data_IF_394949483565
#
_entry.id   IF_394949483565
#
_cell.length_a   1.000
_cell.length_b   1.000
_cell.length_c   1.000
_cell.angle_alpha   90.00
_cell.angle_beta   90.00
_cell.angle_gamma   90.00
#
_symmetry.space_group_name_H-M   'P 1'
#
loop_
_entity.id
_entity.type
_entity.pdbx_description
1 polymer ?
#
# COMPACT_ATOMS: atom_id res chain seq x y z
N UNK A 1 15.71 4.58 1.42
CA UNK A 1 14.64 4.32 2.56
C UNK A 1 13.11 4.42 1.84
N UNK A 2 12.75 4.68 1.12
CA UNK A 2 11.48 4.39 0.56
C UNK A 2 11.47 2.72 -0.20
N UNK A 3 11.97 1.98 -1.02
CA UNK A 3 12.17 0.68 -1.62
C UNK A 3 12.11 -0.13 0.27
N UNK A 4 12.67 0.06 0.98
CA UNK A 4 13.03 -0.54 2.22
C UNK A 4 11.76 -0.32 2.93
N UNK A 5 11.53 0.89 3.25
CA UNK A 5 9.99 0.49 4.26
C UNK A 5 8.70 0.23 3.04
N UNK A 6 8.74 0.57 2.16
CA UNK A 6 7.39 0.13 1.14
C UNK A 6 7.11 -1.17 0.76
N UNK A 7 8.24 -1.75 0.31
CA UNK A 7 8.17 -3.71 -0.34
C UNK A 7 8.94 -4.28 0.82
N UNK A 8 9.91 -4.00 1.15
CA UNK A 8 10.73 -4.92 2.21
C UNK A 8 9.78 -4.90 3.68
N UNK A 9 9.82 -3.77 3.77
CA UNK A 9 8.44 -3.47 5.29
C UNK A 9 7.06 -4.44 4.95
N UNK A 10 6.54 -4.33 4.16
CA UNK A 10 5.19 -4.90 3.41
C UNK A 10 5.83 -6.46 3.76
N UNK A 11 6.95 -7.19 3.20
CA UNK A 11 6.91 -8.38 2.59
C UNK A 11 7.22 -8.92 4.36
N UNK A 12 8.10 -8.33 5.09
CA UNK A 12 8.56 -8.69 6.74
C UNK A 12 7.19 -8.48 7.18
N UNK A 13 6.42 -7.69 7.96
CA UNK A 13 5.51 -7.59 8.31
C UNK A 13 4.52 -8.34 7.74
N UNK A 14 4.12 -8.80 6.52
CA UNK A 14 2.92 -9.40 6.36
C UNK A 14 3.35 -11.31 6.69
N UNK A 15 4.56 -11.73 6.60
CA UNK A 15 5.02 -12.82 6.88
C UNK A 15 5.07 -12.90 8.20
N UNK A 16 5.08 -12.11 9.36
CA UNK A 16 5.62 -12.41 10.92
C UNK A 16 3.50 -12.07 11.14
N UNK A 17 3.19 -11.67 10.35
CA UNK A 17 1.52 -11.51 10.69
C UNK A 17 0.76 -12.61 10.45
N UNK A 18 1.07 -13.13 8.83
CA UNK A 18 0.35 -14.07 8.41
C UNK A 18 0.65 -15.43 9.55
N UNK A 19 2.02 -15.61 10.28
CA UNK A 19 2.50 -16.98 10.74
C UNK A 19 1.95 -16.54 12.01
N UNK A 20 2.01 -15.33 12.46
CA UNK A 20 0.91 -15.39 13.95
C UNK A 20 -0.50 -16.11 14.06
N UNK A 21 -1.34 -15.61 13.00
CA UNK A 21 -2.59 -15.83 12.85
C UNK A 21 -2.91 -17.05 12.41
N UNK A 22 -1.92 -17.90 11.51
CA UNK A 22 -1.52 -19.33 11.22
C UNK A 22 -1.32 -20.46 13.19
N UNK A 23 -0.48 -19.98 13.78
CA UNK A 23 -0.25 -20.44 15.53
C UNK A 23 -1.42 -20.22 16.30
N UNK A 24 -2.52 -19.33 15.65
CA UNK A 24 -3.24 -19.36 16.71
C UNK A 24 -4.66 -19.67 15.93
N UNK A 25 -4.84 -20.50 14.99
CA UNK A 25 -5.60 -21.11 14.22
C UNK A 25 -6.83 -19.74 13.61
N UNK A 26 -6.94 -18.41 14.31
CA UNK A 26 -7.32 -17.52 14.13
C UNK A 26 -7.71 -17.46 12.56
N UNK A 27 -8.72 -16.80 12.34
CA UNK A 27 -9.63 -16.06 10.91
C UNK A 27 -8.54 -14.80 11.14
N UNK A 28 -8.22 -13.74 10.31
CA UNK A 28 -7.41 -12.85 10.06
C UNK A 28 -7.48 -12.00 8.69
N UNK A 29 -7.22 -11.00 8.80
CA UNK A 29 -7.30 -9.88 7.47
C UNK A 29 -6.02 -9.03 7.29
N UNK A 30 -4.60 -9.47 6.12
CA UNK A 30 -4.05 -8.35 6.17
C UNK A 30 -4.37 -6.78 5.24
N UNK A 31 -4.35 -6.18 5.80
CA UNK A 31 -4.83 -4.84 4.89
C UNK A 31 -3.29 -4.55 4.60
N UNK A 32 -3.39 -4.21 3.12
CA UNK A 32 -2.03 -3.35 2.36
C UNK A 32 -2.25 -2.28 1.86
N UNK A 33 -1.44 -1.43 2.56
CA UNK A 33 -1.11 0.13 2.42
C UNK A 33 -0.86 0.56 0.91
N UNK A 34 -1.49 0.43 -0.56
CA UNK A 34 -1.04 0.91 -1.71
C UNK A 34 -1.31 2.34 -1.66
N UNK A 35 -1.59 2.68 -3.16
CA UNK A 35 -2.16 4.36 -3.70
C UNK A 35 -2.45 3.67 -5.13
N UNK A 36 -3.48 4.64 -6.12
CA UNK A 36 -3.28 4.90 -7.17
C UNK A 36 -2.12 5.15 -8.03
N UNK A 37 -1.39 5.69 -7.43
CA UNK A 37 0.19 5.42 -8.53
C UNK A 37 0.85 3.79 -8.48
N UNK A 38 0.13 3.13 -7.63
CA UNK A 38 0.42 1.35 -7.61
C UNK A 38 0.01 0.74 -9.36
N UNK A 39 -1.05 1.44 -9.45
CA UNK A 39 -2.10 1.00 -10.93
C UNK A 39 -1.57 1.81 -12.14
N UNK A 40 -1.65 2.82 -12.19
CA UNK A 40 -1.16 3.43 -13.28
C UNK A 40 0.03 4.85 -13.05
N UNK A 41 0.96 5.00 -13.81
CA UNK A 41 1.60 6.36 -13.70
C UNK A 41 1.04 7.42 -14.20
N UNK A 42 1.00 8.36 -13.35
CA UNK A 42 0.46 9.60 -14.25
C UNK A 42 1.82 10.11 -14.89
N UNK A 43 1.68 11.39 -15.98
CA UNK A 43 2.52 11.41 -16.81
C UNK A 43 2.40 13.01 -16.31
N UNK A 44 3.73 13.63 -15.96
CA UNK A 44 3.74 15.25 -15.84
C UNK A 44 2.96 15.91 -16.80
N UNK A 45 2.25 17.04 -16.28
CA UNK A 45 1.77 18.09 -17.27
C UNK A 45 3.61 18.72 -17.99
N UNK A 46 3.33 18.82 -19.11
CA UNK A 46 4.47 19.62 -20.09
C UNK A 46 4.96 21.17 -19.08
N UNK A 47 6.16 20.46 -19.29
CA UNK A 47 6.88 21.58 -17.68
C UNK A 47 6.60 21.55 -16.78
N UNK A 48 6.21 20.54 -15.96
CA UNK A 48 6.48 20.03 -14.68
C UNK A 48 7.43 18.90 -14.28
N UNK A 49 8.69 18.54 -13.31
CA UNK A 49 9.41 18.39 -13.51
C UNK A 49 8.99 16.78 -12.14
N UNK A 50 8.36 16.26 -12.75
CA UNK A 50 7.49 15.41 -11.92
C UNK A 50 9.03 14.46 -11.34
N UNK A 51 9.50 14.70 -10.08
CA UNK A 51 10.08 13.32 -9.04
C UNK A 51 9.40 12.33 -9.02
N UNK A 52 8.71 11.64 -9.99
CA UNK A 52 8.47 10.44 -9.62
C UNK A 52 9.54 9.42 -8.92
N UNK A 53 9.57 9.58 -7.71
CA UNK A 53 11.11 8.93 -6.84
C UNK A 53 10.52 7.52 -7.12
N UNK A 54 11.49 6.94 -6.59
CA UNK A 54 10.88 5.50 -6.62
C UNK A 54 9.69 4.96 -5.80
N UNK A 55 8.73 5.94 -5.50
CA UNK A 55 7.56 5.66 -5.08
C UNK A 55 6.27 5.04 -5.72
N UNK A 56 6.24 5.43 -6.75
CA UNK A 56 5.07 4.83 -7.71
C UNK A 56 5.91 3.31 -8.54
N UNK A 57 7.17 2.90 -8.44
CA UNK A 57 7.42 1.76 -8.45
C UNK A 57 7.32 0.95 -7.84
N UNK A 58 7.89 1.42 -5.85
CA UNK A 58 7.54 0.12 -5.04
C UNK A 58 5.58 0.13 -5.12
N UNK A 59 4.72 1.13 -5.03
CA UNK A 59 3.53 0.85 -5.19
C UNK A 59 3.18 0.04 -6.24
N UNK A 60 3.77 -0.51 -6.80
CA UNK A 60 3.35 -1.08 -8.63
C UNK A 60 3.78 -2.61 -7.82
N UNK A 61 5.10 -2.34 -7.34
CA UNK A 61 5.39 -3.90 -6.42
C UNK A 61 4.36 -4.33 -5.04
N UNK A 62 3.79 -3.08 -4.64
CA UNK A 62 2.73 -3.89 -3.44
C UNK A 62 1.41 -4.07 -3.94
N UNK A 63 1.05 -3.80 -5.49
CA UNK A 63 0.23 -4.62 -6.27
C UNK A 63 0.61 -6.07 -6.53
N UNK A 64 1.29 -6.08 -7.28
CA UNK A 64 1.56 -7.29 -7.21
C UNK A 64 2.25 -8.57 -6.18
N UNK A 65 2.60 -8.10 -4.85
CA UNK A 65 2.71 -8.72 -3.43
C UNK A 65 1.00 -9.31 -2.91
N UNK A 66 0.32 -7.82 -3.56
CA UNK A 66 -0.68 -8.18 -2.80
C UNK A 66 -1.65 -9.65 -3.49
N UNK A 67 -1.25 -10.07 -4.97
CA UNK A 67 -1.95 -11.04 -5.53
C UNK A 67 -1.10 -12.08 -5.20
N UNK A 68 0.15 -11.74 -5.20
CA UNK A 68 1.02 -13.13 -4.89
C UNK A 68 0.39 -13.57 -3.04
N UNK A 69 0.54 -12.90 -2.28
CA UNK A 69 -0.29 -13.35 -1.21
C UNK A 69 -1.60 -14.15 -1.10
N UNK A 70 -2.61 -12.87 -1.85
CA UNK A 70 -3.73 -14.02 -1.81
C UNK A 70 -3.49 -15.26 -2.39
N UNK A 71 -2.53 -15.50 -3.68
CA UNK A 71 -2.39 -17.34 -4.08
C UNK A 71 -2.02 -17.75 -3.02
N UNK A 72 -0.74 -17.10 -2.28
CA UNK A 72 -0.05 -18.36 -1.09
C UNK A 72 -0.94 -18.71 0.03
N UNK A 73 -1.82 -17.45 0.75
CA UNK A 73 -2.91 -17.24 1.62
C UNK A 73 -3.45 -18.53 1.41
N UNK A 74 -4.03 -18.54 0.41
CA UNK A 74 -5.33 -19.99 -0.34
C UNK A 74 -4.61 -20.75 -0.54
N UNK A 75 -3.34 -21.32 -0.79
CA UNK A 75 -2.55 -22.59 -0.62
C UNK A 75 -2.45 -23.50 0.53
N UNK A 76 -2.23 -21.88 1.89
CA UNK A 76 -2.03 -22.53 2.88
C UNK A 76 -3.79 -23.00 3.32
N UNK A 77 -4.64 -22.87 3.08
CA UNK A 77 -6.20 -23.25 3.53
C UNK A 77 -6.05 -22.78 4.92
N UNK A 78 -5.90 -21.45 5.09
CA UNK A 78 -6.10 -20.47 5.86
C UNK A 78 -7.70 -19.64 5.71
N UNK A 79 -7.82 -19.32 6.95
CA UNK A 79 -8.98 -18.38 7.21
C UNK A 79 -8.38 -16.73 6.96
N UNK A 80 -7.24 -16.72 6.76
CA UNK A 80 -6.66 -15.48 6.25
C UNK A 80 -6.63 -14.42 5.02
N UNK A 81 -7.45 -13.80 4.89
CA UNK A 81 -7.81 -12.72 4.28
C UNK A 81 -6.30 -11.85 3.98
N UNK A 82 -6.28 -11.34 2.14
CA UNK A 82 -5.67 -10.35 2.08
C UNK A 82 -6.73 -8.94 1.56
N UNK A 83 -6.24 -8.13 1.39
CA UNK A 83 -7.22 -7.21 0.60
C UNK A 83 -5.43 -5.40 0.62
N UNK A 84 -6.12 -5.15 -0.67
CA UNK A 84 -4.99 -3.41 -1.00
C UNK A 84 -6.09 -2.76 -0.98
N UNK A 85 -5.77 -1.99 -0.39
CA UNK A 85 -6.04 -0.36 -0.57
C UNK A 85 -5.43 0.57 -1.08
N UNK A 86 -6.04 1.37 -2.11
CA UNK A 86 -5.46 2.50 -3.10
C UNK A 86 -5.89 3.64 -3.01
N UNK A 87 -5.21 4.62 -1.87
CA UNK A 87 -6.11 6.20 -1.83
C UNK A 87 -5.56 6.87 -2.91
N UNK A 88 -6.18 7.56 -3.26
CA UNK A 88 -6.15 8.91 -4.06
C UNK A 88 -5.03 9.84 -3.26
N UNK A 89 -5.23 11.37 -4.24
CA UNK A 89 -4.95 12.57 -3.05
C UNK A 89 -5.66 12.30 -1.80
N UNK A 90 -4.85 12.66 -0.72
CA UNK A 90 -5.48 12.41 0.41
C UNK A 90 -4.89 13.44 1.49
N UNK A 91 -5.90 14.39 2.40
CA UNK A 91 -5.00 15.21 3.31
C UNK A 91 -4.48 14.53 4.92
N UNK A 92 -3.26 13.85 4.64
CA UNK A 92 -2.61 13.18 5.73
C UNK A 92 -1.56 13.75 6.29
N UNK A 93 -0.79 14.92 5.72
CA UNK A 93 0.12 15.75 5.66
C UNK A 93 1.29 15.11 5.54
N UNK A 94 1.23 13.93 5.10
CA UNK A 94 2.22 13.18 4.13
C UNK A 94 2.49 13.80 2.82
N UNK A 95 1.81 15.17 2.07
CA UNK A 95 1.93 15.28 1.07
C UNK A 95 2.63 16.63 1.23
N UNK A 96 3.81 16.59 0.13
CA UNK A 96 4.68 17.92 0.07
C UNK A 96 4.03 18.77 -0.87
N UNK A 97 3.16 18.17 -1.53
CA UNK A 97 2.02 19.72 -1.49
C UNK A 97 1.15 20.10 -0.44
N UNK A 98 1.48 21.12 -0.65
CA UNK A 98 1.14 22.02 0.41
C UNK A 98 -0.58 22.48 0.14
N UNK A 99 -1.16 21.12 0.79
CA UNK A 99 -3.09 21.76 0.76
C UNK A 99 -3.17 22.84 1.74
N UNK A 100 -3.77 23.90 1.02
CA UNK A 100 -4.16 24.71 1.92
C UNK A 100 -5.03 24.53 2.89
N UNK A 101 -5.29 24.11 3.87
CA UNK A 101 -5.94 23.55 5.31
C UNK A 101 -7.69 24.04 4.44
N UNK A 102 -8.34 22.99 4.03
CA UNK A 102 -9.67 23.33 4.04
C UNK A 102 -10.15 23.49 4.99
N UNK A 103 -10.88 24.67 5.11
CA UNK A 103 -11.96 25.16 6.09
C UNK A 103 -12.78 24.11 7.05
N UNK A 104 -12.92 23.96 7.89
CA UNK A 104 -13.39 22.95 8.42
C UNK A 104 -14.91 22.99 8.14
N UNK A 105 -15.50 21.22 7.65
CA UNK A 105 -16.29 21.26 7.00
C UNK A 105 -17.36 21.07 8.56
N UNK A 106 -18.35 21.06 8.29
CA UNK A 106 -19.27 21.26 9.85
C UNK A 106 -19.14 22.49 11.07
N UNK A 107 -20.15 23.04 11.35
CA UNK A 107 -20.27 23.52 12.84
C UNK A 107 -21.86 22.93 13.08
#
# INVERSE_FOLDING_TARGET
QVLQTNVMGVVHCSQRAFESMRQRHSAGHVVLINSIVGHYIFNPLPGSQQELNMYPATKHAVTALTELFRQEMREFKTQVKVTSISPGLVDTGAGALGLQKASPCCR
#
